data_IF_988475900996
#
_entry.id   IF_988475900996
#
_cell.length_a   1.000
_cell.length_b   1.000
_cell.length_c   1.000
_cell.angle_alpha   90.00
_cell.angle_beta   90.00
_cell.angle_gamma   90.00
#
_symmetry.space_group_name_H-M   'P 1'
#
loop_
_entity.id
_entity.type
_entity.pdbx_description
1 polymer ?
#
# COMPACT_ATOMS: atom_id res chain seq x y z
N UNK A 1 0.03 -23.33 -8.04
CA UNK A 1 -0.25 -22.58 -8.83
C UNK A 1 -1.41 -21.59 -8.50
N UNK A 2 -1.60 -20.16 -9.04
CA UNK A 2 -2.68 -19.46 -8.74
C UNK A 2 -4.18 -20.07 -9.12
N UNK A 3 -5.10 -19.88 -8.35
CA UNK A 3 -6.56 -19.97 -8.68
C UNK A 3 -6.93 -19.53 -9.94
N UNK A 4 -6.99 -18.17 -9.71
CA UNK A 4 -7.47 -17.71 -11.41
C UNK A 4 -6.46 -17.92 -12.80
N UNK A 5 -5.38 -17.22 -12.45
CA UNK A 5 -4.75 -17.36 -13.25
C UNK A 5 -3.78 -18.76 -13.99
N UNK A 6 -4.17 -19.57 -13.25
CA UNK A 6 -2.74 -21.27 -13.07
C UNK A 6 -1.64 -20.36 -13.23
N UNK A 7 -1.10 -19.17 -13.55
CA UNK A 7 0.35 -18.82 -12.88
C UNK A 7 1.00 -19.80 -12.22
N UNK A 8 2.12 -20.01 -11.77
CA UNK A 8 3.11 -20.05 -10.66
C UNK A 8 2.85 -18.86 -9.58
N UNK A 9 2.86 -19.38 -8.43
CA UNK A 9 3.21 -18.17 -7.01
C UNK A 9 3.80 -17.14 -7.07
N UNK A 10 5.21 -17.63 -7.64
CA UNK A 10 6.21 -16.44 -7.45
C UNK A 10 6.26 -15.65 -8.65
N UNK A 11 5.60 -15.98 -9.84
CA UNK A 11 5.26 -14.53 -10.35
C UNK A 11 4.29 -13.60 -9.95
N UNK A 12 3.27 -14.51 -9.54
CA UNK A 12 1.99 -13.16 -8.87
C UNK A 12 2.64 -12.58 -7.88
N UNK A 13 3.50 -13.28 -7.25
CA UNK A 13 4.02 -12.24 -5.89
C UNK A 13 4.54 -11.05 -6.66
N UNK A 14 5.07 -11.19 -7.84
CA UNK A 14 5.90 -9.34 -8.44
C UNK A 14 5.17 -8.59 -8.60
N UNK A 15 4.07 -8.57 -8.33
CA UNK A 15 3.07 -7.43 -8.78
C UNK A 15 2.58 -6.82 -6.79
N UNK A 16 2.96 -7.47 -5.99
CA UNK A 16 2.87 -7.41 -4.79
C UNK A 16 3.66 -6.65 -3.96
N UNK A 17 4.06 -5.80 -3.44
CA UNK A 17 4.73 -4.90 -2.80
C UNK A 17 4.28 -4.67 -1.34
N UNK A 18 5.87 -4.67 -0.63
CA UNK A 18 4.91 -4.37 1.20
C UNK A 18 6.19 -3.43 1.68
N UNK A 19 5.90 -2.78 2.69
CA UNK A 19 6.62 -1.51 3.28
C UNK A 19 6.31 -1.83 4.73
N UNK A 20 7.45 -1.99 5.72
CA UNK A 20 7.66 -1.87 6.68
C UNK A 20 8.36 -0.73 7.55
N UNK A 21 8.41 -1.13 8.66
CA UNK A 21 9.68 0.08 9.58
C UNK A 21 10.38 0.52 8.59
N UNK A 22 11.35 0.01 8.27
CA UNK A 22 12.47 -0.08 7.66
C UNK A 22 12.63 0.39 6.19
N UNK A 23 10.90 0.59 5.50
CA UNK A 23 11.22 1.10 4.18
C UNK A 23 10.56 -0.25 3.16
N UNK A 24 10.63 -0.58 1.93
CA UNK A 24 10.48 -1.35 0.99
C UNK A 24 11.03 -2.61 1.41
N UNK A 25 10.32 -3.55 1.08
CA UNK A 25 11.27 -5.13 1.26
C UNK A 25 11.38 -5.41 -0.29
N UNK A 26 13.20 -5.08 -0.58
CA UNK A 26 13.86 -5.42 -1.33
C UNK A 26 15.06 -7.10 -1.45
N UNK A 27 15.28 -7.36 -2.35
CA UNK A 27 16.06 -8.67 -2.42
C UNK A 27 17.32 -8.00 -1.28
N UNK A 28 17.83 -6.76 -1.65
CA UNK A 28 19.56 -6.52 -0.54
C UNK A 28 19.25 -6.42 0.49
N UNK A 29 18.53 -6.13 1.06
CA UNK A 29 17.79 -6.70 2.67
C UNK A 29 17.90 -8.13 3.06
N UNK A 30 17.48 -9.22 2.08
CA UNK A 30 16.70 -10.38 2.33
C UNK A 30 16.82 -11.06 3.66
N UNK A 31 18.29 -11.18 4.08
CA UNK A 31 19.38 -11.67 4.46
C UNK A 31 18.73 -11.39 6.45
N UNK A 32 18.52 -9.73 6.30
CA UNK A 32 17.88 -9.67 7.75
C UNK A 32 16.27 -10.21 8.39
N UNK A 33 15.67 -9.80 6.86
CA UNK A 33 14.08 -10.06 6.98
C UNK A 33 13.94 -11.57 7.70
N UNK A 34 12.63 -11.31 8.46
CA UNK A 34 12.12 -12.31 8.84
C UNK A 34 11.35 -13.05 7.55
N UNK A 35 11.56 -14.72 7.90
CA UNK A 35 11.38 -15.49 7.10
C UNK A 35 10.29 -15.66 6.10
N UNK A 36 8.56 -14.89 6.55
CA UNK A 36 8.02 -14.44 6.16
C UNK A 36 7.53 -13.16 5.01
N UNK A 37 8.62 -12.88 5.54
CA UNK A 37 8.87 -11.62 4.40
C UNK A 37 9.51 -11.74 3.12
N UNK A 38 10.08 -12.88 3.26
CA UNK A 38 11.51 -13.39 2.10
C UNK A 38 10.75 -13.59 0.85
N UNK A 39 9.45 -13.88 0.64
CA UNK A 39 9.06 -14.54 -0.62
C UNK A 39 8.18 -12.68 -1.27
N UNK A 40 8.48 -11.85 -0.54
CA UNK A 40 8.04 -11.01 -1.17
C UNK A 40 9.03 -9.73 -1.48
N UNK A 41 10.40 -9.96 -1.01
CA UNK A 41 11.60 -9.36 -1.15
C UNK A 41 12.16 -9.64 -2.63
N UNK A 42 11.16 -8.87 -3.49
CA UNK A 42 11.90 -8.32 -5.21
C UNK A 42 13.01 -7.59 -5.52
N UNK A 43 13.65 -7.57 -6.35
CA UNK A 43 14.78 -7.09 -6.96
C UNK A 43 14.12 -5.26 -7.10
N UNK A 44 15.09 -4.74 -6.82
CA UNK A 44 14.34 -3.14 -6.70
C UNK A 44 15.59 -2.47 -5.52
N UNK A 45 15.51 -1.28 -5.90
CA UNK A 45 16.39 -0.09 -4.78
C UNK A 45 15.47 -0.15 -3.88
N UNK A 46 16.36 0.17 -2.63
CA UNK A 46 15.90 0.58 -1.47
C UNK A 46 14.90 2.17 -1.55
N UNK A 47 13.56 1.70 -0.79
CA UNK A 47 12.95 3.12 -0.35
C UNK A 47 12.55 3.57 1.06
N UNK A 48 13.16 4.31 1.17
CA UNK A 48 13.06 4.53 2.97
C UNK A 48 11.94 5.14 3.14
N UNK A 49 11.06 5.46 2.43
CA UNK A 49 9.34 5.94 2.63
C UNK A 49 8.32 5.82 1.99
N UNK A 50 7.20 5.61 2.27
CA UNK A 50 5.64 5.22 1.76
C UNK A 50 5.60 6.15 0.62
N UNK A 51 6.37 7.08 0.43
CA UNK A 51 5.86 7.88 -0.93
C UNK A 51 6.79 7.91 -1.89
N UNK A 52 8.14 7.41 -1.60
CA UNK A 52 9.11 7.17 -2.77
C UNK A 52 8.52 5.81 -2.70
N UNK A 53 8.10 5.00 -2.10
CA UNK A 53 7.56 3.33 -2.84
C UNK A 53 6.72 3.50 -3.56
N UNK A 54 5.48 4.41 -3.31
CA UNK A 54 4.31 4.45 -3.77
C UNK A 54 4.82 5.55 -5.56
N UNK A 55 5.75 6.00 -5.80
CA UNK A 55 6.43 6.76 -6.66
C UNK A 55 7.12 5.91 -7.64
N UNK A 56 7.87 5.27 -7.18
CA UNK A 56 8.72 4.21 -7.80
C UNK A 56 7.56 2.69 -8.04
N UNK A 57 7.13 2.34 -7.46
CA UNK A 57 5.71 1.19 -7.56
C UNK A 57 4.58 1.28 -8.94
N UNK A 58 4.18 2.63 -8.21
CA UNK A 58 2.76 3.01 -9.21
C UNK A 58 1.72 2.02 -8.96
N UNK A 59 1.78 1.58 -7.11
CA UNK A 59 0.77 0.82 -7.78
C UNK A 59 -0.98 1.16 -7.84
N UNK A 60 -1.81 0.31 -8.30
CA UNK A 60 -3.28 0.47 -8.39
C UNK A 60 -4.08 0.48 -7.43
N UNK A 61 -3.20 -0.23 -6.02
CA UNK A 61 -3.96 -0.87 -4.73
C UNK A 61 -2.93 -0.57 -3.76
N UNK A 62 -3.30 0.75 -2.60
CA UNK A 62 -2.65 1.07 -1.40
C UNK A 62 -3.22 -0.02 -0.50
N UNK A 63 -3.18 -0.73 0.38
CA UNK A 63 -3.62 -1.35 1.18
C UNK A 63 -2.45 -0.79 3.14
N UNK A 64 -3.14 -0.51 3.77
CA UNK A 64 -2.80 0.07 4.96
C UNK A 64 -3.04 -1.13 5.92
N UNK A 65 -1.88 -1.56 6.90
CA UNK A 65 -2.28 -2.81 7.72
C UNK A 65 -1.10 -2.53 8.91
N UNK A 66 -0.72 -1.20 9.04
CA UNK A 66 0.17 -0.92 9.79
C UNK A 66 0.04 -1.07 11.42
N UNK A 67 -1.07 -0.55 11.64
CA UNK A 67 -1.62 -0.24 13.36
C UNK A 67 -0.96 0.97 13.51
N UNK A 68 -0.79 2.23 12.23
CA UNK A 68 -0.52 3.13 12.57
C UNK A 68 -1.15 4.36 11.78
N UNK A 69 -1.55 5.38 12.25
CA UNK A 69 -2.37 6.19 11.54
C UNK A 69 -1.89 7.37 11.15
N UNK A 70 -2.60 7.57 10.09
CA UNK A 70 -2.19 8.81 9.38
C UNK A 70 -0.71 8.77 8.73
N UNK A 71 -0.51 7.26 8.35
CA UNK A 71 0.07 6.85 7.07
C UNK A 71 0.22 7.22 6.17
N UNK A 72 -1.19 7.09 5.54
CA UNK A 72 -1.06 7.57 4.03
C UNK A 72 -1.68 9.04 3.79
N UNK A 73 -0.66 9.76 3.96
CA UNK A 73 -0.51 11.39 3.67
C UNK A 73 -0.84 11.84 2.63
N UNK A 74 -1.50 13.17 2.91
CA UNK A 74 -1.86 13.54 1.27
C UNK A 74 -1.20 13.63 0.57
N UNK A 75 0.33 13.69 0.00
CA UNK A 75 1.42 13.03 -0.73
C UNK A 75 1.56 12.02 -1.28
N UNK A 76 1.10 11.01 -0.17
CA UNK A 76 0.87 9.05 -0.95
C UNK A 76 -0.19 9.57 -1.83
N UNK A 77 -1.10 9.59 -0.81
CA UNK A 77 -2.48 9.66 -2.12
C UNK A 77 -2.74 10.47 -3.22
N UNK A 78 -2.35 11.76 -2.86
CA UNK A 78 -2.01 12.55 -4.54
C UNK A 78 -1.24 11.80 -5.28
N UNK A 79 0.17 11.30 -5.07
CA UNK A 79 0.70 10.21 -5.85
C UNK A 79 -0.49 8.81 -6.43
N UNK A 80 -0.38 8.36 -5.60
CA UNK A 80 -1.74 7.53 -5.94
C UNK A 80 -2.88 7.60 -6.77
N UNK A 81 -3.56 9.21 -6.78
CA UNK A 81 -4.27 9.60 -7.37
C UNK A 81 -3.58 10.30 -9.00
N UNK A 82 -2.94 10.53 -9.07
CA UNK A 82 -1.81 10.89 -9.77
C UNK A 82 -1.59 9.85 -11.09
N UNK A 83 -1.17 8.42 -10.74
CA UNK A 83 -0.88 7.17 -11.23
C UNK A 83 -1.74 6.64 -11.60
N UNK A 84 -3.02 6.69 -11.46
CA UNK A 84 -4.07 5.91 -11.58
C UNK A 84 -5.58 6.71 -11.42
N UNK A 85 -5.92 6.79 -12.37
CA UNK A 85 -7.36 7.28 -13.17
C UNK A 85 -8.66 6.75 -11.65
N UNK A 86 -8.12 5.35 -11.17
CA UNK A 86 -8.80 5.53 -10.28
C UNK A 86 -8.12 4.44 -9.25
N UNK A 87 -7.42 4.64 -8.42
CA UNK A 87 -7.19 4.39 -7.00
C UNK A 87 -7.46 3.66 -6.03
N UNK A 88 -7.40 2.49 -5.54
CA UNK A 88 -8.01 1.54 -4.68
C UNK A 88 -7.25 2.22 -3.55
N UNK A 89 -7.67 3.06 -2.70
CA UNK A 89 -7.14 2.72 -1.03
C UNK A 89 -7.83 2.24 -0.17
N UNK A 90 -7.13 1.22 1.02
CA UNK A 90 -7.80 0.71 2.03
C UNK A 90 -7.13 0.56 3.04
N UNK A 91 -8.23 0.98 4.46
CA UNK A 91 -7.36 1.85 5.73
C UNK A 91 -8.11 0.97 6.80
N UNK A 92 -7.00 -0.16 6.71
CA UNK A 92 -7.57 -1.06 7.48
C UNK A 92 -7.36 -1.44 9.21
N UNK A 93 -6.44 -0.42 9.79
CA UNK A 93 -5.93 -0.33 11.05
C UNK A 93 -6.95 0.11 11.86
N UNK A 94 -6.91 -0.61 12.86
CA UNK A 94 -8.33 0.14 13.66
C UNK A 94 -7.64 0.22 15.66
N UNK A 95 -8.07 0.69 16.19
CA UNK A 95 -9.73 1.88 15.99
C UNK A 95 -9.27 3.07 14.54
N UNK A 96 -10.55 3.57 14.98
CA UNK A 96 -10.23 4.78 13.82
C UNK A 96 -8.78 6.02 13.98
N UNK A 97 -8.65 5.43 14.98
CA UNK A 97 -7.11 6.86 15.21
C UNK A 97 -6.17 6.18 14.66
N UNK A 98 -6.07 4.85 14.32
CA UNK A 98 -4.99 4.08 13.52
C UNK A 98 -5.13 4.14 12.28
N UNK A 99 -6.28 4.60 11.82
CA UNK A 99 -6.79 4.74 10.59
C UNK A 99 -5.69 5.48 9.48
N UNK A 100 -4.83 4.62 8.59
CA UNK A 100 -4.11 5.55 7.86
C UNK A 100 -4.42 6.76 7.16
N UNK A 101 -5.66 6.92 6.77
CA UNK A 101 -6.12 7.75 6.21
C UNK A 101 -7.68 8.07 6.90
N UNK A 102 -8.50 8.92 6.81
CA UNK A 102 -10.02 9.11 6.87
C UNK A 102 -11.34 9.02 5.71
N UNK A 103 -11.89 8.72 4.88
CA UNK A 103 -12.81 8.58 3.80
C UNK A 103 -12.77 10.42 3.61
N UNK A 104 -12.76 10.75 4.59
CA UNK A 104 -12.92 12.62 3.95
C UNK A 104 -11.21 12.89 3.17
N UNK A 105 -10.37 12.25 3.51
CA UNK A 105 -9.45 12.76 3.31
C UNK A 105 -9.02 11.90 1.95
N UNK A 106 -9.17 10.86 1.75
CA UNK A 106 -9.12 9.64 0.55
C UNK A 106 -9.45 10.41 -0.46
N UNK A 107 -11.07 10.93 -0.04
CA UNK A 107 -11.84 11.65 -1.44
C UNK A 107 -11.15 12.92 -1.59
N UNK A 108 -11.49 13.90 -0.73
CA UNK A 108 -10.63 15.19 -1.03
C UNK A 108 -9.31 14.95 -1.99
N UNK A 109 -8.11 14.43 -1.29
CA UNK A 109 -7.09 14.77 -2.25
C UNK A 109 -6.78 13.87 -3.08
N UNK A 110 -7.72 12.44 -3.70
CA UNK A 110 -7.84 12.27 -5.01
C UNK A 110 -8.90 12.77 -6.34
N UNK A 111 -9.69 13.80 -5.21
CA UNK A 111 -10.76 14.74 -6.18
C UNK A 111 -11.94 13.57 -6.43
N UNK A 112 -12.43 12.90 -5.55
CA UNK A 112 -13.63 11.81 -5.69
C UNK A 112 -13.51 11.15 -6.64
N UNK A 113 -12.01 10.73 -7.09
CA UNK A 113 -12.39 9.54 -7.80
C UNK A 113 -11.93 8.04 -7.27
N UNK A 114 -11.01 8.34 -6.29
CA UNK A 114 -10.58 7.27 -5.13
C UNK A 114 -12.07 6.03 -5.17
N UNK A 115 -11.39 4.11 -5.22
CA UNK A 115 -11.95 3.30 -4.41
C UNK A 115 -11.59 3.42 -2.88
N UNK A 116 -12.37 3.56 -2.36
CA UNK A 116 -12.44 3.64 -0.19
C UNK A 116 -12.97 2.68 0.34
N UNK A 117 -12.28 2.04 1.06
CA UNK A 117 -12.73 0.93 1.58
C UNK A 117 -12.04 1.36 3.14
N UNK A 118 -12.38 1.14 4.17
CA UNK A 118 -12.04 1.12 5.56
C UNK A 118 -12.52 -0.14 6.77
N UNK A 119 -11.72 -0.16 7.54
CA UNK A 119 -12.10 -1.26 8.49
C UNK A 119 -12.60 -0.52 9.78
N UNK A 120 -12.06 0.46 10.10
CA UNK A 120 -13.39 1.20 10.75
C UNK A 120 -14.56 2.53 10.05
N UNK A 121 -15.73 2.36 11.22
CA UNK A 121 -16.45 3.61 9.96
C UNK A 121 -16.05 4.65 10.00
N UNK A 122 -16.74 5.61 8.79
CA UNK A 122 -16.53 6.56 8.80
C UNK A 122 -17.87 7.08 7.90
N UNK A 123 -18.22 8.26 8.51
CA UNK A 123 -19.73 8.91 7.51
C UNK A 123 -19.63 9.08 6.51
N UNK A 124 -20.41 8.76 5.57
CA UNK A 124 -20.80 9.35 4.48
C UNK A 124 -20.02 10.99 4.05
N UNK A 125 -19.67 10.70 2.98
CA UNK A 125 -18.91 12.22 2.21
C UNK A 125 -19.32 12.05 0.85
#
# INVERSE_FOLDING_TARGET
>A
MSKQTKAPLEEIRKKIWLVDSKGLIVQSGKESLQHFKRPWAHEHEPCNTLLEAVMAIKPTALIGTSGVGKTFTKEVVEAMGTSNKQPLIMTLSNPTSQAECTAEEAYTWTKGHAIFASRSPFDPV
#
